data_IF_522114924373
#
_entry.id   IF_522114924373
#
_cell.length_a   1.000
_cell.length_b   1.000
_cell.length_c   1.000
_cell.angle_alpha   90.00
_cell.angle_beta   90.00
_cell.angle_gamma   90.00
#
_symmetry.space_group_name_H-M   'P 1'
#
loop_
_entity.id
_entity.type
_entity.pdbx_description
1 polymer ?
#
# COMPACT_ATOMS: atom_id res chain seq x y z
N UNK A 1 -2.85 14.32 -4.14
CA UNK A 1 -3.19 12.93 -3.11
C UNK A 1 -4.55 12.50 -3.60
N UNK A 2 -4.66 11.12 -3.16
CA UNK A 2 -6.22 10.91 -3.98
C UNK A 2 -7.33 10.69 -3.45
N UNK A 3 -6.89 10.67 -1.98
CA UNK A 3 -7.87 10.89 -0.94
C UNK A 3 -8.01 12.26 -0.18
N UNK A 4 -8.69 12.99 -0.21
CA UNK A 4 -8.63 14.60 -0.02
C UNK A 4 -8.39 14.26 1.68
N UNK A 5 -7.51 15.54 2.42
CA UNK A 5 -7.22 15.51 4.00
C UNK A 5 -6.99 13.85 4.33
N UNK A 6 -6.15 12.77 3.59
CA UNK A 6 -5.61 11.64 4.05
C UNK A 6 -4.63 12.10 5.32
N UNK A 7 -5.29 11.37 6.68
CA UNK A 7 -4.25 11.39 7.55
C UNK A 7 -2.41 10.91 7.17
N UNK A 8 -1.34 11.60 7.47
CA UNK A 8 -0.37 11.19 7.32
C UNK A 8 0.21 10.14 7.43
N UNK A 9 0.60 8.82 6.91
CA UNK A 9 0.76 7.83 8.40
C UNK A 9 2.25 8.02 8.06
N UNK A 10 2.97 8.63 9.12
CA UNK A 10 4.02 8.43 9.56
C UNK A 10 4.52 7.37 10.63
N UNK A 11 5.57 6.33 10.02
CA UNK A 11 5.87 5.52 10.85
C UNK A 11 5.91 5.54 12.29
N UNK A 12 5.66 5.11 12.81
CA UNK A 12 5.56 5.15 14.73
C UNK A 12 7.04 4.72 15.15
N UNK A 13 8.18 4.95 15.94
CA UNK A 13 9.26 4.67 16.74
C UNK A 13 8.52 3.19 17.26
N UNK A 14 7.52 2.92 17.98
CA UNK A 14 6.82 1.82 18.50
C UNK A 14 6.07 1.33 18.03
N UNK A 15 5.90 1.56 16.76
CA UNK A 15 5.65 -0.11 15.99
C UNK A 15 5.95 -1.00 16.01
N UNK A 16 7.46 -1.17 16.11
CA UNK A 16 7.61 -2.48 16.44
C UNK A 16 7.58 -3.13 17.45
N UNK A 17 7.30 -2.69 18.72
CA UNK A 17 6.75 -3.07 19.95
C UNK A 17 5.22 -3.49 19.99
N UNK A 18 4.60 -2.19 19.06
CA UNK A 18 3.04 -2.59 18.59
C UNK A 18 3.07 -3.87 18.07
N UNK A 19 3.70 -4.18 16.91
CA UNK A 19 3.47 -5.41 16.30
C UNK A 19 3.59 -6.86 17.19
N UNK A 20 5.23 -6.64 17.78
CA UNK A 20 4.74 -8.02 18.62
C UNK A 20 4.33 -8.07 19.67
N UNK A 21 4.19 -6.98 20.59
CA UNK A 21 2.55 -7.20 21.55
C UNK A 21 1.14 -8.05 20.51
N UNK A 22 0.69 -7.10 19.43
CA UNK A 22 -0.28 -7.71 19.17
C UNK A 22 -0.37 -9.12 18.12
N UNK A 23 0.99 -9.24 17.46
CA UNK A 23 1.71 -10.59 16.87
C UNK A 23 1.72 -11.69 18.18
N UNK A 24 2.33 -11.60 19.47
CA UNK A 24 2.09 -12.67 20.54
C UNK A 24 1.05 -13.10 21.26
N UNK A 25 0.78 -11.91 21.64
CA UNK A 25 -0.28 -11.91 22.82
C UNK A 25 -1.84 -11.46 22.50
N UNK A 26 -2.08 -11.17 20.63
CA UNK A 26 -3.38 -10.69 20.33
C UNK A 26 -3.69 -11.16 19.28
N UNK A 27 -3.31 -11.24 18.17
CA UNK A 27 -3.61 -12.13 16.74
C UNK A 27 -3.26 -13.69 17.04
N UNK A 28 -1.76 -14.20 17.21
CA UNK A 28 -1.91 -15.58 17.07
C UNK A 28 -2.35 -16.08 18.51
N UNK A 29 -2.68 -15.66 19.12
CA UNK A 29 -3.79 -16.50 20.58
C UNK A 29 -5.36 -16.79 20.35
N UNK A 30 -5.63 -15.32 20.07
CA UNK A 30 -7.25 -15.10 19.63
C UNK A 30 -7.61 -14.96 17.80
N UNK A 31 -7.06 -14.91 16.92
CA UNK A 31 -7.25 -14.24 15.84
C UNK A 31 -7.01 -15.49 14.41
N UNK A 32 -5.38 -15.69 14.44
CA UNK A 32 -4.73 -16.13 13.52
C UNK A 32 -3.43 -16.67 13.99
N UNK A 33 -3.43 -18.05 14.22
CA UNK A 33 -2.27 -18.85 15.17
C UNK A 33 -1.18 -18.58 13.49
N UNK A 34 -1.46 -18.35 12.62
CA UNK A 34 -0.71 -18.71 11.04
C UNK A 34 -0.47 -17.67 11.33
N UNK A 35 -0.62 -16.39 11.75
CA UNK A 35 -0.24 -15.39 11.50
C UNK A 35 1.40 -14.58 11.20
N UNK A 36 2.13 -14.48 9.96
CA UNK A 36 3.00 -14.11 9.46
C UNK A 36 3.03 -12.73 8.77
N UNK A 37 3.83 -11.94 9.48
CA UNK A 37 3.70 -10.38 9.15
C UNK A 37 4.78 -10.21 7.56
N UNK A 38 5.95 -11.12 7.85
CA UNK A 38 6.68 -11.33 6.62
C UNK A 38 6.32 -11.38 5.17
N UNK A 39 5.04 -12.90 5.34
CA UNK A 39 4.39 -12.98 4.14
C UNK A 39 3.43 -11.68 3.85
N UNK A 40 2.69 -11.68 4.71
CA UNK A 40 1.70 -10.42 4.61
C UNK A 40 2.55 -9.11 3.48
N UNK A 41 3.66 -8.83 4.38
CA UNK A 41 4.43 -7.60 3.38
C UNK A 41 4.79 -8.23 1.60
N UNK A 42 5.20 -9.06 1.78
CA UNK A 42 5.20 -9.89 0.64
C UNK A 42 4.09 -9.78 -0.46
N UNK A 43 2.75 -9.85 -0.08
CA UNK A 43 1.64 -9.73 -0.76
C UNK A 43 1.30 -9.07 -0.98
N UNK A 44 1.09 -8.06 -0.03
CA UNK A 44 0.90 -6.50 0.44
C UNK A 44 1.74 -5.64 -0.88
N UNK A 45 3.01 -5.99 -0.94
CA UNK A 45 3.66 -5.05 -1.88
C UNK A 45 3.50 -5.74 -3.22
N UNK A 46 3.45 -6.87 -3.49
CA UNK A 46 2.25 -7.14 -4.55
C UNK A 46 0.97 -6.75 -5.44
N UNK A 47 -0.09 -6.91 -4.30
CA UNK A 47 -1.11 -6.28 -4.10
C UNK A 47 -1.42 -4.68 -4.65
N UNK A 48 -0.21 -3.59 -4.07
CA UNK A 48 -0.14 -2.19 -4.30
C UNK A 48 0.50 -2.07 -6.00
N UNK A 49 1.36 -2.84 -6.45
CA UNK A 49 1.92 -2.74 -7.68
C UNK A 49 0.28 -3.07 -8.46
N UNK A 50 -0.16 -4.16 -8.29
CA UNK A 50 -1.45 -4.37 -8.99
C UNK A 50 -2.71 -3.31 -9.26
N UNK A 51 -2.86 -2.75 -7.75
CA UNK A 51 -4.01 -2.00 -7.56
C UNK A 51 -3.68 -0.86 -8.06
N UNK A 52 -2.46 0.04 -8.18
CA UNK A 52 -1.97 1.13 -8.86
C UNK A 52 -2.06 0.94 -10.31
N UNK A 53 -2.05 -0.24 -10.90
CA UNK A 53 -1.55 -0.26 -12.11
C UNK A 53 -2.98 -0.57 -13.05
N UNK A 54 -4.28 -0.96 -12.13
CA UNK A 54 -5.63 -0.89 -11.96
C UNK A 54 -5.97 0.47 -12.39
N UNK A 55 -5.67 1.29 -11.34
CA UNK A 55 -5.93 2.82 -10.97
C UNK A 55 -5.62 3.57 -12.42
N UNK A 56 -4.24 3.50 -12.75
CA UNK A 56 -3.58 3.92 -13.64
C UNK A 56 -4.44 3.86 -15.44
N UNK A 57 -4.81 2.48 -15.11
CA UNK A 57 -5.55 2.20 -16.48
C UNK A 57 -7.30 2.55 -16.30
N UNK A 58 -7.66 2.84 -15.58
CA UNK A 58 -9.43 3.30 -14.73
C UNK A 58 -9.88 1.56 -14.83
N UNK A 59 -8.67 0.58 -14.66
CA UNK A 59 -9.55 -0.61 -14.37
C UNK A 59 -10.36 -0.87 -13.27
N UNK A 60 -11.21 -0.70 -12.89
CA UNK A 60 -12.42 -0.37 -11.68
C UNK A 60 -12.75 -1.69 -11.76
N UNK A 61 -13.24 -2.68 -12.42
CA UNK A 61 -13.50 -4.19 -12.23
C UNK A 61 -12.56 -4.79 -11.66
N UNK A 62 -11.01 -4.61 -12.33
CA UNK A 62 -10.10 -5.40 -11.51
C UNK A 62 -9.97 -5.17 -10.16
N UNK A 63 -10.23 -4.59 -9.44
CA UNK A 63 -10.37 -3.98 -8.18
C UNK A 63 -11.30 -4.29 -7.08
N UNK A 64 -12.28 -5.26 -7.58
CA UNK A 64 -13.32 -6.00 -7.30
C UNK A 64 -12.73 -7.16 -6.28
N UNK A 65 -12.98 -7.29 -4.71
CA UNK A 65 -12.23 -8.07 -3.82
C UNK A 65 -10.95 -8.06 -3.76
N UNK A 66 -10.32 -6.83 -4.05
CA UNK A 66 -9.10 -6.38 -3.75
C UNK A 66 -9.19 -5.29 -2.76
N UNK A 67 -9.90 -4.08 -3.62
CA UNK A 67 -9.96 -2.93 -2.76
C UNK A 67 -11.49 -3.46 -2.44
N UNK A 68 -12.12 -2.58 -1.32
CA UNK A 68 -13.46 -2.06 -0.89
C UNK A 68 -14.03 -1.38 -1.88
N UNK A 69 -15.57 -1.52 -2.14
CA UNK A 69 -16.53 -1.12 -2.77
C UNK A 69 -16.35 0.85 -2.89
N UNK A 70 -16.52 0.82 -1.86
CA UNK A 70 -16.74 2.41 -0.91
C UNK A 70 -15.56 3.29 -1.17
N UNK A 71 -14.33 2.44 -1.07
CA UNK A 71 -13.15 3.29 -1.44
C UNK A 71 -12.95 3.49 -3.24
N UNK A 72 -13.15 2.44 -3.95
CA UNK A 72 -13.09 1.87 -5.39
C UNK A 72 -14.22 3.39 -5.61
N UNK A 73 -14.92 3.74 -5.30
CA UNK A 73 -15.74 4.94 -5.70
C UNK A 73 -15.00 6.40 -5.48
N UNK A 74 -14.70 6.20 -4.55
CA UNK A 74 -13.66 7.44 -3.60
C UNK A 74 -12.42 7.59 -4.62
N UNK A 75 -12.11 6.42 -5.20
CA UNK A 75 -10.61 6.24 -5.83
C UNK A 75 -11.08 6.71 -7.54
N UNK A 76 -12.12 6.34 -8.19
CA UNK A 76 -13.08 6.49 -9.14
C UNK A 76 -13.41 8.25 -9.57
N UNK A 77 -13.65 8.37 -8.64
CA UNK A 77 -14.41 9.86 -8.31
C UNK A 77 -12.84 11.13 -8.68
N UNK A 78 -11.68 10.55 -7.67
CA UNK A 78 -10.41 11.41 -7.92
C UNK A 78 -10.09 11.23 -9.69
N UNK A 79 -9.71 10.16 -9.88
CA UNK A 79 -8.70 9.23 -10.50
C UNK A 79 -9.73 10.35 -12.35
N UNK A 80 -10.90 10.24 -12.30
CA UNK A 80 -11.12 10.79 -13.23
C UNK A 80 -11.10 12.21 -13.45
N UNK A 81 -10.47 13.34 -12.46
CA UNK A 81 -10.12 14.68 -12.63
C UNK A 81 -9.10 14.26 -13.03
N UNK A 82 -7.93 13.30 -13.05
CA UNK A 82 -6.60 13.48 -13.04
C UNK A 82 -6.39 13.53 -14.92
N UNK A 83 -5.31 14.11 -15.12
CA UNK A 83 -4.63 14.40 -16.16
C UNK A 83 -3.95 13.05 -16.67
N UNK A 84 -3.82 12.50 -18.00
CA UNK A 84 -2.72 10.89 -18.03
C UNK A 84 -1.12 11.33 -17.68
N UNK A 85 -0.99 12.14 -17.41
CA UNK A 85 0.29 12.51 -16.69
C UNK A 85 0.16 12.49 -15.52
N UNK A 86 -0.49 13.06 -15.17
CA UNK A 86 -0.71 12.52 -13.38
C UNK A 86 -0.96 11.42 -12.58
N UNK A 87 -1.92 10.46 -13.56
CA UNK A 87 -2.43 9.51 -13.55
C UNK A 87 -1.56 8.61 -13.57
N UNK A 88 -0.80 8.47 -14.77
CA UNK A 88 0.38 8.12 -14.62
C UNK A 88 1.84 7.66 -13.29
N UNK A 89 1.85 9.21 -12.75
CA UNK A 89 3.04 9.10 -11.36
C UNK A 89 2.23 8.11 -10.72
N UNK A 90 0.84 7.73 -10.39
CA UNK A 90 0.24 6.26 -9.67
C UNK A 90 0.94 5.29 -9.88
N UNK A 91 1.35 4.58 -11.23
CA UNK A 91 1.81 3.21 -11.15
C UNK A 91 3.03 3.26 -10.25
N UNK A 92 3.02 1.89 -9.73
CA UNK A 92 3.93 1.63 -8.71
C UNK A 92 4.65 0.09 -9.00
N UNK A 93 6.25 0.45 -9.43
CA UNK A 93 6.46 -0.78 -10.28
C UNK A 93 7.41 -1.15 -8.74
N UNK A 94 7.53 -2.26 -8.69
CA UNK A 94 8.16 -2.94 -7.50
C UNK A 94 9.79 -3.00 -7.62
N UNK A 95 10.28 -2.29 -9.05
CA UNK A 95 11.83 -1.66 -9.31
C UNK A 95 11.98 -0.70 -8.91
N UNK A 96 10.40 0.01 -9.16
CA UNK A 96 11.06 1.43 -8.49
C UNK A 96 10.50 1.56 -7.37
N UNK A 97 10.24 1.06 -6.05
CA UNK A 97 10.20 0.99 -5.02
C UNK A 97 11.67 1.12 -4.13
N UNK A 98 11.65 2.44 -3.63
CA UNK A 98 12.94 2.49 -2.20
C UNK A 98 12.88 2.16 -1.06
N UNK A 99 11.55 1.92 -0.64
CA UNK A 99 11.41 0.91 0.59
C UNK A 99 9.73 1.07 0.73
N UNK A 100 9.52 -0.30 1.12
CA UNK A 100 8.27 -0.69 1.44
C UNK A 100 8.33 -1.09 3.00
N UNK A 101 7.37 -0.93 3.89
CA UNK A 101 7.32 -0.95 5.09
C UNK A 101 6.33 -0.93 5.36
N UNK A 102 5.86 -1.87 7.11
CA UNK A 102 4.87 -1.72 8.24
C UNK A 102 4.70 0.00 8.79
N UNK A 103 3.43 0.40 8.53
CA UNK A 103 3.52 2.16 9.27
C UNK A 103 2.81 1.52 10.59
N UNK A 104 1.86 0.79 10.38
CA UNK A 104 0.80 0.86 12.03
C UNK A 104 0.08 -0.82 11.88
N UNK A 105 -0.26 -1.55 13.04
CA UNK A 105 -0.99 -2.74 12.76
C UNK A 105 -2.24 -2.21 13.82
N UNK A 106 -3.39 -3.10 13.63
CA UNK A 106 -4.05 -2.89 14.78
C UNK A 106 -4.89 -4.47 14.61
N UNK A 107 -5.34 -4.65 15.85
CA UNK A 107 -6.11 -5.93 15.68
C UNK A 107 -7.77 -5.71 16.74
N UNK A 108 -8.91 -6.13 16.49
CA UNK A 108 -10.07 -6.06 16.81
C UNK A 108 -9.99 -8.28 17.36
N UNK A 109 -10.46 -7.68 18.78
CA UNK A 109 -10.88 -9.10 19.53
C UNK A 109 -12.34 -8.75 19.89
N UNK A 110 -13.45 -9.62 19.44
CA UNK A 110 -14.65 -9.88 19.80
C UNK A 110 -15.40 -10.58 18.88
N UNK A 111 -16.79 -10.02 19.01
CA UNK A 111 -18.02 -10.87 17.83
C UNK A 111 -17.45 -11.21 16.35
N UNK A 112 -16.77 -10.07 15.99
CA UNK A 112 -15.60 -9.96 14.93
C UNK A 112 -14.43 -9.70 14.85
N UNK A 113 -13.75 -10.74 14.60
CA UNK A 113 -12.24 -10.65 14.84
C UNK A 113 -11.68 -10.30 13.53
N UNK A 114 -10.79 -8.72 13.60
CA UNK A 114 -9.97 -8.62 12.54
C UNK A 114 -8.52 -7.47 12.80
N UNK A 115 -7.69 -7.83 11.49
CA UNK A 115 -6.39 -7.19 11.52
C UNK A 115 -6.50 -5.91 10.48
N UNK A 116 -6.06 -5.06 10.82
CA UNK A 116 -5.57 -3.60 9.87
C UNK A 116 -4.06 -4.17 9.95
N UNK A 117 -3.63 -3.59 8.84
CA UNK A 117 -2.17 -3.23 8.61
C UNK A 117 -2.18 -2.48 7.56
N UNK A 118 -1.39 -1.52 7.99
CA UNK A 118 -1.14 -0.25 7.18
C UNK A 118 0.29 0.08 6.54
N UNK A 119 0.27 -0.64 5.74
CA UNK A 119 1.78 -0.02 4.84
C UNK A 119 2.18 1.36 3.94
N UNK A 120 3.27 1.78 4.23
CA UNK A 120 3.93 3.07 3.27
C UNK A 120 4.75 2.42 2.39
N UNK A 121 5.01 3.20 1.31
CA UNK A 121 5.64 3.05 0.01
C UNK A 121 6.31 4.17 -0.38
N UNK A 122 7.53 4.61 -0.72
CA UNK A 122 8.27 5.51 -1.20
C UNK A 122 8.76 4.77 -2.70
N UNK A 123 8.27 5.62 -3.72
CA UNK A 123 8.67 5.24 -5.48
C UNK A 123 9.51 6.38 -5.86
N UNK A 124 9.64 6.23 -6.77
CA UNK A 124 10.48 6.95 -7.80
C UNK A 124 10.34 6.31 -9.27
N UNK A 125 9.20 7.00 -10.19
CA UNK A 125 9.41 6.61 -11.21
C UNK A 125 10.49 6.36 -12.03
N UNK A 126 10.55 5.23 -12.63
CA UNK A 126 11.38 5.04 -13.54
C UNK A 126 13.14 5.09 -13.08
N UNK A 127 13.09 4.72 -11.88
CA UNK A 127 14.27 4.60 -11.06
C UNK A 127 14.94 3.08 -11.72
N UNK A 128 14.55 2.05 -11.77
CA UNK A 128 15.27 1.38 -12.29
C UNK A 128 15.75 1.08 -14.00
N UNK A 129 15.39 2.21 -14.64
CA UNK A 129 15.42 2.20 -15.62
C UNK A 129 17.26 3.36 -15.86
N UNK A 130 16.60 4.52 -14.79
CA UNK A 130 17.87 5.22 -14.58
C UNK A 130 19.00 4.58 -14.33
N UNK A 131 18.74 3.57 -12.84
CA UNK A 131 19.92 3.10 -12.40
C UNK A 131 20.65 2.45 -13.86
N UNK A 132 19.76 1.85 -14.32
CA UNK A 132 20.34 1.23 -15.28
C UNK A 132 21.08 1.94 -16.68
N UNK A 133 20.48 3.03 -16.93
CA UNK A 133 21.25 3.73 -17.73
C UNK A 133 22.57 4.76 -17.19
N UNK A 134 22.39 4.85 -15.91
CA UNK A 134 23.52 5.56 -15.28
C UNK A 134 25.06 3.97 -15.15
N UNK A 135 24.69 3.60 -14.70
CA UNK A 135 25.47 2.77 -14.62
C UNK A 135 26.02 2.06 -16.35
N UNK A 136 25.45 2.25 -17.15
CA UNK A 136 25.99 2.10 -18.43
C UNK A 136 26.77 2.88 -18.82
N UNK A 137 25.94 4.16 -19.08
CA UNK A 137 27.07 5.46 -19.49
C UNK A 137 28.15 5.87 -18.69
N UNK A 138 27.72 5.93 -17.09
CA UNK A 138 28.51 6.77 -16.46
C UNK A 138 28.31 8.29 -16.30
N UNK A 139 27.05 9.08 -16.46
CA UNK A 139 26.57 9.91 -16.87
C UNK A 139 25.34 9.96 -15.86
N UNK A 140 25.47 11.30 -15.27
CA UNK A 140 24.25 11.30 -14.20
C UNK A 140 23.15 12.21 -14.43
N UNK A 141 21.91 11.56 -15.14
CA UNK A 141 20.97 12.46 -15.78
C UNK A 141 20.41 13.26 -14.44
N UNK A 142 20.49 14.87 -14.33
CA UNK A 142 20.11 15.54 -13.27
C UNK A 142 18.82 16.33 -13.57
N UNK A 143 18.63 16.12 -15.21
CA UNK A 143 17.69 16.94 -15.99
C UNK A 143 16.23 16.44 -15.95
N UNK A 144 16.31 14.92 -15.51
CA UNK A 144 14.65 14.20 -15.18
C UNK A 144 14.52 14.40 -13.71
N UNK A 145 13.25 16.05 -13.23
CA UNK A 145 12.94 16.07 -11.86
C UNK A 145 12.22 14.48 -11.74
N UNK A 146 13.02 13.91 -10.66
CA UNK A 146 12.32 12.28 -9.98
C UNK A 146 11.04 12.67 -8.71
N UNK A 147 10.25 13.03 -9.40
CA UNK A 147 9.33 13.24 -8.60
C UNK A 147 9.05 11.87 -7.34
N UNK A 148 9.39 12.16 -5.92
CA UNK A 148 9.55 11.48 -4.80
C UNK A 148 7.86 11.30 -4.31
N UNK A 149 7.51 9.97 -4.80
CA UNK A 149 6.04 9.80 -4.42
C UNK A 149 5.64 8.85 -3.47
N UNK A 150 4.77 8.78 -2.76
CA UNK A 150 4.29 7.82 -1.63
C UNK A 150 2.79 7.53 -1.91
N UNK A 151 2.91 6.13 -1.74
CA UNK A 151 1.57 5.56 -1.47
C UNK A 151 1.37 4.95 -0.09
N UNK A 152 0.27 4.68 0.44
CA UNK A 152 0.11 4.08 1.93
C UNK A 152 -1.62 3.34 1.69
N UNK A 153 -1.20 2.00 2.07
CA UNK A 153 -2.27 1.37 2.14
C UNK A 153 -2.94 0.45 3.51
N UNK A 154 -4.02 0.53 4.06
CA UNK A 154 -4.57 0.04 4.82
C UNK A 154 -5.35 -1.52 4.21
N UNK A 155 -4.81 -2.67 4.71
CA UNK A 155 -5.38 -3.83 4.67
C UNK A 155 -6.17 -4.30 5.80
N UNK A 156 -7.08 -4.67 5.26
CA UNK A 156 -8.11 -5.07 6.38
C UNK A 156 -8.59 -6.67 6.08
N UNK A 157 -8.01 -7.68 7.15
CA UNK A 157 -8.65 -8.63 7.39
C UNK A 157 -9.72 -9.20 8.06
N UNK A 158 -10.83 -9.84 7.84
CA UNK A 158 -12.14 -10.11 8.62
C UNK A 158 -11.95 -11.56 8.49
N UNK A 159 -12.26 -11.79 10.19
CA UNK A 159 -12.60 -13.62 10.53
C UNK A 159 -14.01 -13.47 11.39
N UNK A 160 -14.84 -14.51 10.41
CA UNK A 160 -15.75 -15.08 10.78
C UNK A 160 -16.13 -16.09 11.37
N UNK A 161 -15.85 -17.03 12.88
CA UNK A 161 -16.34 -18.16 13.59
C UNK A 161 -14.64 -18.43 13.16
N UNK A 162 -13.56 -17.56 13.49
CA UNK A 162 -12.81 -18.03 13.25
C UNK A 162 -11.41 -18.21 12.06
N UNK A 163 -12.48 -18.26 10.98
CA UNK A 163 -12.43 -18.20 9.39
C UNK A 163 -11.96 -16.84 8.91
N UNK A 164 -10.45 -16.52 8.82
CA UNK A 164 -9.91 -15.39 7.69
C UNK A 164 -10.57 -15.49 6.57
N UNK A 165 -11.22 -14.20 6.27
CA UNK A 165 -11.06 -14.28 4.85
C UNK A 165 -10.06 -13.77 4.04
N UNK A 166 -10.36 -13.22 2.61
CA UNK A 166 -9.48 -12.29 2.08
C UNK A 166 -8.44 -10.92 2.93
N UNK A 167 -7.40 -10.83 2.42
CA UNK A 167 -6.94 -9.46 2.67
C UNK A 167 -7.08 -8.12 1.28
N UNK A 168 -8.05 -7.53 2.63
CA UNK A 168 -9.02 -6.17 1.57
C UNK A 168 -8.21 -5.12 1.74
N UNK A 169 -7.83 -3.91 0.74
CA UNK A 169 -7.36 -2.75 0.68
C UNK A 169 -8.70 -1.92 1.23
N UNK A 170 -8.86 -1.57 2.18
CA UNK A 170 -9.90 -0.70 2.99
C UNK A 170 -9.69 1.14 2.79
N UNK A 171 -8.08 1.34 2.89
CA UNK A 171 -7.98 2.75 2.37
C UNK A 171 -6.98 2.57 1.28
N UNK A 172 -6.49 3.59 -0.04
CA UNK A 172 -5.34 3.30 -0.64
C UNK A 172 -5.61 5.28 -1.04
N UNK A 173 -4.25 5.35 -1.11
CA UNK A 173 -3.61 6.61 -1.13
C UNK A 173 -2.69 6.83 -1.83
N UNK A 174 -2.49 7.69 -2.88
CA UNK A 174 -1.29 7.99 -3.44
C UNK A 174 -0.53 9.77 -3.52
N UNK A 175 0.55 10.04 -3.42
CA UNK A 175 0.47 11.46 -3.13
C UNK A 175 1.98 11.54 -3.32
N UNK A 176 2.64 13.17 -3.91
CA UNK A 176 3.89 13.40 -3.69
C UNK A 176 4.23 13.83 -2.24
N UNK A 177 6.05 13.78 -1.83
CA UNK A 177 6.38 14.75 -0.97
C UNK A 177 6.80 16.12 -1.82
N UNK A 178 6.53 16.89 -1.25
CA UNK A 178 6.96 18.46 -1.46
C UNK A 178 8.23 19.30 -0.85
#
# INVERSE_FOLDING_TARGET
MLVDQAPAHVPSLLTPLKLLYLSTLRIAPYIDKEFDIAEFLKGAKYATAIISKALTNKNYDSLQGLVTEDMIEILRAKIETLSPNQRQLIAVDETDMLFYMLSDIDATVGEEHSIKITTICHYIQGLAEKKNKMMMSGLIDFTTSTKHLVCNYTFTRKYINNIGGPWIATFVNHYTVS
#
